data_IF_534552856093
#
_entry.id   IF_534552856093
#
_cell.length_a   1.000
_cell.length_b   1.000
_cell.length_c   1.000
_cell.angle_alpha   90.00
_cell.angle_beta   90.00
_cell.angle_gamma   90.00
#
_symmetry.space_group_name_H-M   'P 1'
#
loop_
_entity.id
_entity.type
_entity.pdbx_description
1 polymer ?
#
# COMPACT_ATOMS: atom_id res chain seq x y z
N UNK A 1 -12.13 7.63 3.61
CA UNK A 1 -11.29 8.27 4.53
C UNK A 1 -11.67 6.92 5.46
N UNK A 2 -10.53 6.73 6.46
CA UNK A 2 -10.33 6.03 7.62
C UNK A 2 -11.13 6.32 9.26
N UNK A 3 -12.05 6.28 9.64
CA UNK A 3 -12.30 6.13 10.65
C UNK A 3 -11.30 6.44 11.73
N UNK A 4 -11.41 6.99 12.62
CA UNK A 4 -10.73 8.28 13.76
C UNK A 4 -10.77 6.97 14.80
N UNK A 5 -11.44 6.16 14.76
CA UNK A 5 -12.20 5.47 15.96
C UNK A 5 -11.83 3.83 15.85
N UNK A 6 -11.40 3.58 14.59
CA UNK A 6 -11.11 2.48 14.00
C UNK A 6 -9.78 1.70 14.93
N UNK A 7 -10.64 0.43 15.51
CA UNK A 7 -9.92 -0.55 16.49
C UNK A 7 -9.94 -1.78 15.28
N UNK A 8 -8.59 -2.81 15.27
CA UNK A 8 -8.83 -3.97 14.72
C UNK A 8 -7.83 -4.50 15.61
N UNK A 9 -8.00 -5.88 15.66
CA UNK A 9 -7.00 -7.01 16.85
C UNK A 9 -6.44 -7.66 15.66
N UNK A 10 -4.90 -7.01 15.66
CA UNK A 10 -4.34 -7.63 14.75
C UNK A 10 -2.40 -7.65 15.34
N UNK A 11 -1.68 -7.93 14.61
CA UNK A 11 -0.08 -8.41 15.05
C UNK A 11 0.23 -6.71 14.43
N UNK A 12 0.34 -6.21 15.57
CA UNK A 12 0.41 -4.23 15.43
C UNK A 12 2.09 -4.24 14.33
N UNK A 13 2.88 -5.44 14.82
CA UNK A 13 4.57 -4.64 14.57
C UNK A 13 4.34 -5.39 12.59
N UNK A 14 3.66 -6.43 12.44
CA UNK A 14 3.58 -6.69 10.87
C UNK A 14 2.65 -5.71 10.05
N UNK A 15 1.39 -5.42 10.60
CA UNK A 15 0.68 -4.17 10.42
C UNK A 15 1.75 -2.95 9.89
N UNK A 16 2.33 -2.47 10.93
CA UNK A 16 3.19 -1.45 10.76
C UNK A 16 4.54 -1.25 9.27
N UNK A 17 4.49 -2.69 9.33
CA UNK A 17 5.66 -3.27 7.98
C UNK A 17 4.66 -3.03 7.51
N UNK A 18 3.71 -3.53 6.89
CA UNK A 18 3.13 -3.20 5.68
C UNK A 18 2.64 -2.18 5.32
N UNK A 19 2.28 -1.13 6.41
CA UNK A 19 2.04 0.26 6.02
C UNK A 19 3.38 0.68 5.48
N UNK A 20 4.43 0.80 6.59
CA UNK A 20 5.34 1.50 5.85
C UNK A 20 6.35 1.34 4.84
N UNK A 21 5.77 0.02 3.92
CA UNK A 21 5.87 -0.84 2.73
C UNK A 21 5.48 0.04 1.79
N UNK A 22 4.12 0.02 1.79
CA UNK A 22 3.05 0.78 1.10
C UNK A 22 3.35 1.98 0.98
N UNK A 23 3.81 2.71 2.03
CA UNK A 23 3.94 4.40 1.79
C UNK A 23 5.09 4.35 1.10
N UNK A 24 5.97 4.25 1.51
CA UNK A 24 7.71 3.89 0.86
C UNK A 24 7.65 3.79 -0.56
N UNK A 25 6.60 2.55 -1.35
CA UNK A 25 6.56 2.69 -2.26
C UNK A 25 5.55 3.90 -3.19
N UNK A 26 4.65 4.16 -2.56
CA UNK A 26 3.71 5.25 -3.02
C UNK A 26 4.67 6.60 -2.81
N UNK A 27 5.57 6.69 -2.42
CA UNK A 27 6.34 7.92 -1.89
C UNK A 27 7.56 7.81 -3.47
N UNK A 28 7.81 6.91 -3.56
CA UNK A 28 9.08 6.43 -4.60
C UNK A 28 8.88 6.32 -5.65
N UNK A 29 7.94 5.59 -6.09
CA UNK A 29 7.04 5.56 -7.45
C UNK A 29 5.79 6.82 -7.94
N UNK A 30 5.38 7.06 -6.81
CA UNK A 30 4.46 8.18 -7.63
C UNK A 30 5.11 9.36 -8.10
N UNK A 31 4.28 10.13 -8.66
CA UNK A 31 4.57 11.41 -9.95
C UNK A 31 5.27 12.11 -8.76
N UNK A 32 5.95 13.61 -9.38
CA UNK A 32 6.32 14.58 -8.61
C UNK A 32 5.19 15.41 -7.80
N UNK A 33 5.49 15.72 -6.68
CA UNK A 33 3.89 16.05 -5.58
C UNK A 33 2.49 15.56 -5.65
N UNK A 34 3.18 13.69 -5.73
CA UNK A 34 1.91 13.34 -5.64
C UNK A 34 1.11 13.12 -4.34
N UNK A 35 -0.04 13.16 -4.57
CA UNK A 35 -1.19 12.60 -3.66
C UNK A 35 -0.51 11.18 -3.14
N UNK A 36 -0.83 11.23 -1.88
CA UNK A 36 -0.85 9.69 -1.28
C UNK A 36 -2.36 9.47 -0.43
N UNK A 37 -3.33 8.90 -1.41
CA UNK A 37 -4.71 8.48 -0.70
C UNK A 37 -4.69 7.44 0.16
N UNK A 38 -4.98 7.21 1.30
CA UNK A 38 -5.04 5.98 2.58
C UNK A 38 -6.40 6.02 2.50
N UNK A 39 -7.21 4.47 2.70
CA UNK A 39 -8.08 3.83 2.34
C UNK A 39 -8.48 2.91 3.53
N UNK A 40 -9.93 2.74 3.71
CA UNK A 40 -10.21 2.04 4.79
C UNK A 40 -12.13 1.63 4.41
N UNK A 41 -12.00 0.00 4.25
CA UNK A 41 -13.33 -0.16 3.87
C UNK A 41 -13.43 -1.94 4.93
N UNK A 42 -14.44 -2.24 5.25
CA UNK A 42 -15.35 -2.87 5.75
C UNK A 42 -16.25 -3.76 5.12
N UNK A 43 -16.72 -3.50 4.12
CA UNK A 43 -17.83 -3.87 3.04
C UNK A 43 -18.18 -5.30 3.19
N UNK A 44 -17.58 -6.39 3.90
CA UNK A 44 -18.52 -7.32 4.08
C UNK A 44 -17.75 -7.63 5.80
N UNK A 45 -18.42 -8.57 6.51
CA UNK A 45 -18.33 -8.80 7.89
C UNK A 45 -17.30 -9.77 8.04
N UNK A 46 -16.50 -9.82 7.38
CA UNK A 46 -15.48 -10.81 7.29
C UNK A 46 -13.73 -10.35 7.39
N UNK A 47 -13.53 -9.33 6.89
CA UNK A 47 -12.43 -8.59 6.42
C UNK A 47 -12.69 -7.01 6.74
N UNK A 48 -10.73 -6.97 6.99
CA UNK A 48 -10.70 -5.02 6.75
C UNK A 48 -9.92 -5.16 5.73
N UNK A 49 -10.34 -4.24 4.65
CA UNK A 49 -9.57 -3.87 3.54
C UNK A 49 -8.89 -2.04 3.60
N UNK A 50 -7.57 -2.15 3.68
CA UNK A 50 -6.62 -0.87 4.43
C UNK A 50 -6.18 -0.96 2.68
N UNK A 51 -6.40 -0.04 2.14
CA UNK A 51 -5.36 0.88 0.95
C UNK A 51 -4.45 1.87 0.55
N UNK A 52 -3.35 2.01 0.55
CA UNK A 52 -2.59 3.09 0.10
C UNK A 52 -2.43 3.39 -1.30
N UNK A 53 -2.78 4.34 -2.27
CA UNK A 53 -2.80 4.55 -3.37
C UNK A 53 -1.90 6.19 -3.62
N UNK A 54 -1.47 6.09 -5.02
CA UNK A 54 -0.36 7.33 -5.26
C UNK A 54 -0.79 7.45 -6.58
N UNK A 55 -0.32 8.63 -7.64
CA UNK A 55 -0.73 8.79 -8.79
C UNK A 55 0.75 8.74 -9.32
N UNK A 56 1.19 7.43 -10.02
CA UNK A 56 2.63 7.00 -10.64
C UNK A 56 1.60 6.69 -12.19
N UNK A 57 3.25 6.30 -12.64
CA UNK A 57 3.63 5.40 -13.83
C UNK A 57 2.62 3.65 -13.45
N UNK A 58 2.05 3.25 -14.43
CA UNK A 58 1.77 1.87 -14.41
C UNK A 58 2.69 1.05 -13.73
N UNK A 59 2.60 0.15 -12.95
CA UNK A 59 4.16 -1.23 -13.44
C UNK A 59 3.73 -1.98 -14.43
N UNK A 60 5.07 -1.90 -14.94
CA UNK A 60 4.99 -2.69 -16.35
C UNK A 60 4.74 -4.35 -15.86
N UNK A 61 3.82 -4.86 -16.99
CA UNK A 61 3.76 -5.89 -17.01
C UNK A 61 4.58 -7.01 -16.82
N UNK A 62 5.85 -6.67 -17.07
CA UNK A 62 7.53 -7.52 -16.36
C UNK A 62 7.73 -7.16 -15.39
N UNK A 63 7.65 -6.22 -14.68
CA UNK A 63 7.77 -5.78 -13.10
C UNK A 63 6.63 -6.76 -12.79
N UNK A 64 5.34 -6.80 -13.04
CA UNK A 64 4.18 -6.99 -12.10
C UNK A 64 4.55 -8.48 -11.65
N UNK A 65 5.27 -9.25 -12.80
CA UNK A 65 5.53 -10.92 -12.41
C UNK A 65 6.46 -11.15 -11.46
N UNK A 66 7.29 -10.02 -11.35
CA UNK A 66 8.57 -10.27 -10.36
C UNK A 66 8.61 -9.21 -8.87
N UNK A 67 7.82 -8.35 -8.66
CA UNK A 67 8.03 -7.46 -8.02
C UNK A 67 7.46 -7.97 -6.41
N UNK A 68 6.94 -9.38 -6.23
CA UNK A 68 6.78 -10.03 -5.10
C UNK A 68 7.88 -10.83 -4.85
N UNK A 69 8.75 -11.06 -5.96
CA UNK A 69 10.44 -12.14 -5.82
C UNK A 69 11.38 -11.61 -4.55
N UNK A 70 11.69 -12.21 -4.42
CA UNK A 70 12.55 -11.80 -2.82
C UNK A 70 14.29 -11.53 -3.68
N UNK A 71 14.61 -10.19 -3.15
CA UNK A 71 15.88 -9.48 -3.86
C UNK A 71 15.35 -8.96 -5.15
N UNK A 72 13.93 -8.98 -5.58
CA UNK A 72 13.78 -7.81 -7.13
C UNK A 72 13.52 -6.26 -6.72
N UNK A 73 14.19 -5.37 -7.11
CA UNK A 73 13.59 -4.28 -6.84
C UNK A 73 13.96 -3.79 -8.03
N UNK A 74 12.81 -2.73 -8.81
CA UNK A 74 12.24 -2.10 -10.04
C UNK A 74 13.19 -0.55 -9.60
N UNK A 75 13.67 -0.32 -11.26
CA UNK A 75 14.27 0.62 -11.12
C UNK A 75 12.87 1.60 -11.55
N UNK A 76 12.62 2.76 -11.00
CA UNK A 76 11.51 4.21 -11.46
C UNK A 76 12.60 4.95 -12.66
#
# INVERSE_FOLDING_TARGET
>A
DVPKDLKVICDADYVEVIYNNLLTDAIRYGEENTEIFIGYSDKDDRYHYFSVASMGEPISEEDREVIFKRYVTTLK
#
